data_IF_390936775663
#
_entry.id   IF_390936775663
#
_cell.length_a   1.000
_cell.length_b   1.000
_cell.length_c   1.000
_cell.angle_alpha   90.00
_cell.angle_beta   90.00
_cell.angle_gamma   90.00
#
_symmetry.space_group_name_H-M   'P 1'
#
loop_
_entity.id
_entity.type
_entity.pdbx_description
1 polymer ?
#
# COMPACT_ATOMS: atom_id res chain seq x y z
N UNK A 1 6.95 -2.79 2.59
CA UNK A 1 6.87 -1.15 1.59
C UNK A 1 7.96 -0.26 1.91
N UNK A 2 8.69 -0.15 2.56
CA UNK A 2 8.92 1.15 3.49
C UNK A 2 10.25 1.71 2.60
N UNK A 3 10.40 3.29 2.52
CA UNK A 3 11.31 3.50 1.68
C UNK A 3 11.98 4.96 2.09
N UNK A 4 12.94 5.38 2.62
CA UNK A 4 13.26 6.48 3.22
C UNK A 4 12.53 7.51 1.89
N UNK A 5 12.54 8.79 2.67
CA UNK A 5 11.75 10.05 1.90
C UNK A 5 11.88 11.35 2.99
N UNK A 6 13.04 12.19 2.09
CA UNK A 6 13.76 13.61 2.72
C UNK A 6 13.35 14.58 2.06
N UNK A 7 12.94 15.75 2.16
CA UNK A 7 12.63 17.25 1.89
C UNK A 7 13.09 17.91 2.92
N UNK A 8 13.87 18.94 1.91
CA UNK A 8 15.41 19.80 2.31
C UNK A 8 14.69 21.21 1.36
N UNK A 9 14.46 21.93 1.98
CA UNK A 9 13.86 23.47 1.36
C UNK A 9 13.35 24.66 1.91
N UNK A 10 13.04 25.77 1.27
CA UNK A 10 12.25 26.79 1.82
C UNK A 10 10.68 26.34 2.29
N UNK A 11 9.98 26.36 3.42
CA UNK A 11 8.68 26.03 3.64
C UNK A 11 8.64 24.62 4.26
N UNK A 12 9.99 24.07 4.52
CA UNK A 12 9.91 22.61 5.12
C UNK A 12 10.20 23.04 6.37
N UNK A 13 9.87 22.52 7.49
CA UNK A 13 10.15 22.25 8.79
C UNK A 13 11.48 21.80 9.11
N UNK A 14 12.62 22.47 9.43
CA UNK A 14 13.90 21.84 9.90
C UNK A 14 14.07 21.13 11.26
N UNK A 15 14.34 19.83 10.60
CA UNK A 15 14.83 18.90 12.16
C UNK A 15 13.58 18.01 12.36
N UNK A 16 12.47 18.55 11.45
CA UNK A 16 11.33 17.28 12.16
C UNK A 16 11.00 15.96 11.21
N UNK A 17 10.75 15.03 12.24
CA UNK A 17 10.37 14.30 11.67
C UNK A 17 8.80 14.10 11.68
N UNK A 18 7.97 13.35 10.20
CA UNK A 18 6.82 13.11 10.38
C UNK A 18 6.64 11.35 10.47
N UNK A 19 5.76 10.87 11.23
CA UNK A 19 5.80 10.13 11.15
C UNK A 19 4.36 9.02 10.78
N UNK A 20 3.41 9.89 9.82
CA UNK A 20 2.20 9.57 9.09
C UNK A 20 2.64 8.98 7.56
N UNK A 21 1.86 8.07 7.52
CA UNK A 21 2.10 7.34 6.02
C UNK A 21 1.84 7.73 5.00
N UNK A 22 2.71 7.68 4.13
CA UNK A 22 3.01 8.82 2.95
C UNK A 22 3.20 7.87 1.57
N UNK A 23 2.87 7.95 -0.02
CA UNK A 23 2.63 6.96 -0.80
C UNK A 23 4.05 7.82 -1.76
N UNK A 24 4.84 7.38 -2.27
CA UNK A 24 5.33 7.62 -3.76
C UNK A 24 5.05 8.61 -4.81
N UNK A 25 3.23 8.14 -4.80
CA UNK A 25 2.31 8.78 -5.83
C UNK A 25 2.18 10.32 -5.15
N UNK A 26 2.67 10.67 -3.84
CA UNK A 26 2.15 12.00 -3.45
C UNK A 26 3.45 12.93 -3.72
N UNK A 27 4.47 12.21 -4.09
CA UNK A 27 5.79 13.33 -4.95
C UNK A 27 5.40 14.05 -5.47
N UNK A 28 4.75 13.93 -6.54
CA UNK A 28 4.41 15.08 -7.91
C UNK A 28 3.54 15.68 -7.73
N UNK A 29 2.15 15.92 -6.96
CA UNK A 29 1.30 16.94 -6.56
C UNK A 29 1.86 17.63 -5.51
N UNK A 30 2.93 17.24 -4.69
CA UNK A 30 3.89 17.96 -3.87
C UNK A 30 4.57 18.63 -4.49
N UNK A 31 5.37 18.52 -5.72
CA UNK A 31 6.11 19.11 -6.34
C UNK A 31 5.52 20.32 -7.08
N UNK A 32 4.07 19.91 -7.77
CA UNK A 32 2.96 20.73 -8.38
C UNK A 32 3.00 22.17 -7.21
N UNK A 33 2.74 21.55 -6.22
CA UNK A 33 2.05 22.70 -5.15
C UNK A 33 3.43 23.89 -4.48
N UNK A 34 4.54 23.40 -4.57
CA UNK A 34 6.00 23.98 -3.77
C UNK A 34 6.44 24.74 -5.29
N UNK A 35 6.24 24.38 -6.46
CA UNK A 35 6.19 24.80 -7.57
C UNK A 35 5.62 26.14 -7.93
N UNK A 36 4.31 26.06 -7.26
CA UNK A 36 3.37 27.27 -8.26
C UNK A 36 2.66 26.76 -8.73
N UNK A 37 2.58 25.60 -9.55
CA UNK A 37 2.07 25.57 -10.58
C UNK A 37 0.48 24.54 -10.96
N UNK A 38 -0.34 25.30 -11.81
CA UNK A 38 -1.62 24.93 -11.92
C UNK A 38 -1.90 23.46 -11.20
N UNK A 39 -3.11 23.25 -10.46
CA UNK A 39 -3.06 21.86 -9.71
C UNK A 39 -3.54 21.48 -10.70
N UNK A 40 -3.67 19.72 -10.30
CA UNK A 40 -3.98 18.64 -11.11
C UNK A 40 -4.84 17.82 -10.26
N UNK A 41 -6.27 17.67 -11.00
CA UNK A 41 -7.27 16.81 -10.90
C UNK A 41 -7.25 15.33 -10.99
N UNK A 42 -6.25 15.06 -11.93
CA UNK A 42 -6.27 13.35 -12.06
C UNK A 42 -4.95 13.09 -11.36
N UNK A 43 -4.43 13.43 -10.63
CA UNK A 43 -3.66 12.48 -10.04
C UNK A 43 -4.20 12.12 -8.68
N UNK A 44 -3.33 11.06 -8.42
CA UNK A 44 -4.02 9.74 -7.14
C UNK A 44 -3.25 10.05 -5.96
N UNK A 45 -2.07 11.04 -5.67
CA UNK A 45 -1.35 11.14 -4.74
C UNK A 45 -1.95 12.18 -4.08
N UNK A 46 -1.57 13.14 -2.88
CA UNK A 46 -1.84 13.97 -2.15
C UNK A 46 -1.02 14.73 -1.67
N UNK A 47 -1.09 16.05 -2.21
CA UNK A 47 -0.06 17.10 -1.82
C UNK A 47 0.90 17.07 0.33
N UNK A 48 1.92 16.73 0.03
CA UNK A 48 2.46 16.76 1.47
C UNK A 48 2.92 18.49 2.24
N UNK A 49 2.53 19.24 0.87
CA UNK A 49 3.30 20.28 1.39
C UNK A 49 2.59 20.83 3.53
N UNK A 50 1.52 20.37 3.85
CA UNK A 50 0.80 20.08 5.16
C UNK A 50 1.92 19.60 6.08
N UNK A 51 1.92 18.69 5.89
CA UNK A 51 2.67 17.62 6.58
C UNK A 51 4.62 17.93 6.09
N UNK A 52 5.08 18.71 5.39
CA UNK A 52 6.60 19.51 5.16
C UNK A 52 6.38 20.93 5.88
N UNK A 53 5.38 21.22 6.18
CA UNK A 53 5.35 22.65 6.92
C UNK A 53 5.22 22.34 8.69
N UNK A 54 4.44 21.39 8.63
CA UNK A 54 3.76 20.99 10.21
C UNK A 54 3.52 19.33 10.25
N UNK A 55 4.57 18.77 10.85
CA UNK A 55 5.04 16.89 11.05
C UNK A 55 3.61 16.69 11.71
N UNK A 56 3.15 17.51 12.52
CA UNK A 56 1.98 16.70 13.47
C UNK A 56 0.53 16.95 12.50
N UNK A 57 0.80 17.38 10.90
CA UNK A 57 -0.83 17.81 10.52
C UNK A 57 -1.18 16.66 10.13
N UNK A 58 -2.50 16.47 10.05
CA UNK A 58 -3.17 15.48 10.09
C UNK A 58 -3.03 14.92 8.06
N UNK A 59 -3.37 13.96 7.56
CA UNK A 59 -3.82 13.43 5.96
C UNK A 59 -4.97 12.86 6.04
N UNK A 60 -5.30 13.74 5.09
CA UNK A 60 -6.95 13.23 4.63
C UNK A 60 -7.12 11.63 4.64
N UNK A 61 -6.26 11.08 4.08
CA UNK A 61 -6.83 9.48 4.04
C UNK A 61 -5.33 8.45 4.11
N UNK A 62 -5.66 7.08 4.80
CA UNK A 62 -4.36 6.37 4.84
C UNK A 62 -3.41 6.40 3.06
N UNK A 63 -2.09 5.60 3.62
CA UNK A 63 -1.59 5.17 2.13
C UNK A 63 -2.08 4.03 2.02
N UNK A 64 -2.06 3.75 0.35
CA UNK A 64 -2.26 3.03 -0.32
C UNK A 64 -1.45 2.29 -1.44
N UNK A 65 -0.84 0.99 -1.39
CA UNK A 65 0.13 0.31 -1.90
C UNK A 65 -0.67 -1.19 -2.94
N UNK A 66 -0.60 -0.87 -4.39
CA UNK A 66 -0.88 -2.07 -5.03
C UNK A 66 0.15 -2.61 -5.34
N UNK A 67 0.10 -4.28 -5.81
CA UNK A 67 1.09 -4.72 -6.21
C UNK A 67 0.44 -5.90 -7.33
N UNK A 68 0.49 -5.69 -8.64
CA UNK A 68 -0.53 -6.99 -9.09
C UNK A 68 -2.15 -6.46 -9.18
N UNK A 69 -2.67 -7.00 -9.72
CA UNK A 69 -4.10 -6.25 -9.87
C UNK A 69 -4.80 -7.29 -8.36
N UNK A 70 -5.71 -6.73 -7.71
CA UNK A 70 -6.39 -7.59 -6.50
C UNK A 70 -5.04 -7.55 -5.19
N UNK A 71 -3.74 -7.30 -5.37
CA UNK A 71 -3.01 -7.00 -4.15
C UNK A 71 -2.75 -6.10 -4.04
N UNK A 72 -3.43 -5.58 -2.49
CA UNK A 72 -3.28 -4.34 -2.06
C UNK A 72 -3.24 -3.81 -0.72
N UNK A 73 -2.23 -3.20 -0.38
CA UNK A 73 -2.66 -2.75 1.31
C UNK A 73 -2.93 -1.74 1.40
N UNK A 74 -3.22 -1.04 2.53
CA UNK A 74 -3.73 0.16 3.40
C UNK A 74 -3.29 -0.05 4.75
N UNK A 75 -2.41 1.25 4.98
CA UNK A 75 -1.39 1.72 5.73
C UNK A 75 -2.06 3.05 6.70
N UNK A 76 -2.69 2.86 7.66
CA UNK A 76 -2.99 4.08 8.47
C UNK A 76 -1.67 4.16 9.80
N UNK A 77 -2.00 5.24 10.30
CA UNK A 77 -0.83 5.76 11.51
C UNK A 77 -0.27 4.52 12.51
N UNK A 78 -1.84 3.99 12.92
CA UNK A 78 -1.92 2.39 13.76
C UNK A 78 -1.56 1.47 13.30
N UNK A 79 -2.53 1.24 12.07
CA UNK A 79 -3.33 0.02 11.10
C UNK A 79 -2.61 -0.86 9.65
N UNK A 80 -2.69 -1.98 9.76
CA UNK A 80 -2.21 -2.09 7.91
C UNK A 80 -2.75 -2.87 7.56
N UNK A 81 -3.72 -3.18 7.03
CA UNK A 81 -4.37 -3.94 6.18
C UNK A 81 -4.04 -4.57 4.96
N UNK A 82 -3.90 -5.76 4.52
CA UNK A 82 -3.29 -6.35 3.57
C UNK A 82 -4.79 -7.09 3.12
N UNK A 83 -4.93 -6.96 1.56
CA UNK A 83 -6.02 -7.90 0.97
C UNK A 83 -5.24 -8.42 -0.30
N UNK A 84 -5.36 -9.55 -0.79
CA UNK A 84 -4.42 -10.59 -1.77
C UNK A 84 -5.64 -11.25 -2.59
N UNK A 85 -5.09 -11.30 -3.90
CA UNK A 85 -6.22 -11.73 -4.85
C UNK A 85 -6.93 -12.92 -4.86
N UNK A 86 -6.55 -13.57 -3.64
CA UNK A 86 -7.03 -14.53 -3.49
C UNK A 86 -8.19 -14.39 -2.45
N UNK A 87 -8.62 -13.61 -2.02
CA UNK A 87 -9.38 -12.86 -1.36
C UNK A 87 -9.16 -13.10 0.58
N UNK A 88 -7.86 -13.60 0.67
CA UNK A 88 -6.84 -13.69 1.58
C UNK A 88 -6.45 -12.16 2.29
N UNK A 89 -6.39 -12.21 3.80
CA UNK A 89 -6.61 -11.00 4.92
C UNK A 89 -5.44 -11.00 5.55
N UNK A 90 -4.79 -9.76 5.49
CA UNK A 90 -4.03 -9.85 7.19
C UNK A 90 -4.33 -8.30 7.75
N UNK A 91 -4.43 -8.43 8.81
CA UNK A 91 -4.77 -7.22 9.45
C UNK A 91 -3.88 -7.39 10.97
N UNK A 92 -2.61 -6.30 11.50
CA UNK A 92 -1.53 -5.65 11.81
C UNK A 92 -2.31 -4.47 12.79
N UNK A 93 -1.82 -4.39 14.30
CA UNK A 93 -1.73 -3.22 14.77
C UNK A 93 -0.16 -3.03 15.10
N UNK A 94 0.36 -2.16 14.49
CA UNK A 94 1.82 -1.82 14.57
C UNK A 94 2.37 -0.78 15.41
N UNK A 95 1.13 -0.68 16.62
CA UNK A 95 1.86 -0.01 18.45
C UNK A 95 2.01 -0.97 19.08
N UNK A 96 1.65 -2.28 18.61
CA UNK A 96 1.13 -3.29 19.76
C UNK A 96 2.32 -4.51 18.86
N UNK A 97 2.29 -4.56 17.39
CA UNK A 97 2.96 -5.39 16.81
C UNK A 97 4.08 -4.47 15.56
N UNK A 98 5.18 -4.28 16.11
CA UNK A 98 5.61 -3.41 14.54
C UNK A 98 6.23 -3.83 13.70
N UNK A 99 6.34 -5.45 13.68
CA UNK A 99 7.16 -6.55 12.85
C UNK A 99 6.45 -7.18 12.05
N UNK A 100 4.65 -7.34 12.85
CA UNK A 100 3.40 -7.74 11.32
C UNK A 100 3.54 -9.31 11.87
N UNK A 101 3.99 -9.87 12.80
CA UNK A 101 4.21 -11.18 13.30
C UNK A 101 2.65 -11.77 13.50
N UNK A 102 1.61 -10.98 13.52
CA UNK A 102 0.34 -11.83 14.32
C UNK A 102 -0.89 -11.08 13.37
N UNK A 103 -1.44 -11.87 12.80
CA UNK A 103 -2.20 -11.38 11.72
C UNK A 103 -3.91 -11.35 12.59
N UNK A 104 -4.64 -10.53 13.06
CA UNK A 104 -5.71 -10.14 13.32
C UNK A 104 -6.89 -10.09 12.83
N UNK A 105 -6.73 -10.36 11.66
CA UNK A 105 -8.10 -10.69 10.33
C UNK A 105 -8.96 -11.35 10.60
N UNK A 106 -8.93 -12.37 11.49
CA UNK A 106 -9.87 -13.09 11.99
C UNK A 106 -10.06 -12.92 13.86
N UNK A 107 -10.18 -11.26 14.31
CA UNK A 107 -10.25 -11.08 15.45
C UNK A 107 -11.59 -10.28 15.51
N UNK A 108 -12.65 -10.51 15.86
CA UNK A 108 -13.74 -9.91 15.88
C UNK A 108 -13.99 -8.22 16.77
N UNK A 109 -12.80 -8.37 17.73
CA UNK A 109 -12.46 -6.93 18.41
C UNK A 109 -12.31 -5.95 17.08
N UNK A 110 -11.19 -6.43 16.06
CA UNK A 110 -10.74 -5.53 14.77
C UNK A 110 -11.57 -5.20 13.86
N UNK A 111 -12.89 -5.76 14.21
CA UNK A 111 -13.93 -5.82 12.95
C UNK A 111 -14.15 -4.75 12.25
N UNK A 112 -14.16 -3.66 12.98
CA UNK A 112 -14.59 -2.03 12.53
C UNK A 112 -13.83 -1.66 12.17
N UNK A 113 -12.34 -1.70 12.39
CA UNK A 113 -10.90 -0.83 11.97
C UNK A 113 -10.94 -1.70 10.59
N UNK A 114 -10.93 -3.32 10.43
CA UNK A 114 -10.81 -3.75 9.25
C UNK A 114 -11.77 -3.43 7.96
N UNK A 115 -13.27 -3.15 8.31
CA UNK A 115 -14.27 -2.81 7.41
C UNK A 115 -14.06 -0.92 7.07
N UNK A 116 -13.11 -0.30 8.19
CA UNK A 116 -12.46 0.94 7.77
C UNK A 116 -11.74 0.95 6.92
N UNK A 117 -10.57 0.21 6.95
CA UNK A 117 -9.27 0.25 5.48
C UNK A 117 -9.93 -0.55 4.41
N UNK A 118 -10.80 -1.43 4.21
CA UNK A 118 -11.10 -2.18 3.34
C UNK A 118 -12.03 -0.98 2.64
N UNK A 119 -12.73 0.47 2.67
CA UNK A 119 -13.10 1.41 2.31
C UNK A 119 -11.99 1.92 1.38
N UNK A 120 -10.94 2.09 1.33
CA UNK A 120 -9.46 2.34 0.55
C UNK A 120 -9.34 1.52 -0.12
N UNK A 121 -9.84 0.26 -0.10
CA UNK A 121 -8.96 -0.90 -1.36
C UNK A 121 -9.40 0.64 -2.53
N UNK A 122 -8.78 0.36 -4.03
CA UNK A 122 -8.58 0.77 -4.99
C UNK A 122 -10.76 0.00 -5.54
N UNK A 123 -11.47 0.58 -6.24
CA UNK A 123 -12.49 0.16 -6.97
C UNK A 123 -12.24 -0.68 -7.92
N UNK A 124 -11.37 -0.25 -8.81
CA UNK A 124 -10.86 -0.31 -10.29
C UNK A 124 -9.89 -1.03 -10.22
N UNK A 125 -9.38 -2.05 -10.32
CA UNK A 125 -7.82 -2.83 -10.78
C UNK A 125 -7.88 -3.47 -12.16
N UNK A 126 -6.80 -2.11 -12.46
CA UNK A 126 -6.71 -2.77 -14.06
C UNK A 126 -5.78 -3.97 -14.17
N UNK A 127 -6.41 -4.88 -15.49
CA UNK A 127 -4.80 -5.83 -15.89
C UNK A 127 -3.88 -5.78 -15.96
N UNK A 128 -3.31 -6.58 -16.08
CA UNK A 128 -1.95 -7.02 -16.41
C UNK A 128 -1.58 -5.81 -17.77
N UNK A 129 -0.16 -5.22 -17.52
CA UNK A 129 0.12 -5.15 -19.28
C UNK A 129 0.50 -5.67 -19.56
N UNK A 130 -0.14 -5.19 -21.24
CA UNK A 130 0.02 -6.30 -22.55
C UNK A 130 1.82 -6.93 -22.22
N UNK A 131 1.83 -8.01 -22.32
CA UNK A 131 3.07 -8.87 -22.43
C UNK A 131 3.99 -8.58 -21.17
N UNK A 132 3.69 -8.08 -20.33
CA UNK A 132 4.39 -8.11 -18.97
C UNK A 132 4.31 -9.99 -18.27
N UNK A 133 5.64 -10.00 -17.95
CA UNK A 133 6.17 -10.93 -17.13
C UNK A 133 6.19 -10.74 -15.96
N UNK A 134 5.05 -10.87 -15.00
CA UNK A 134 4.82 -10.68 -13.56
C UNK A 134 4.98 -12.35 -12.91
N UNK A 135 5.92 -11.99 -11.43
CA UNK A 135 6.46 -13.04 -11.15
C UNK A 135 5.19 -13.17 -9.98
N UNK A 136 3.85 -13.89 -10.62
CA UNK A 136 2.89 -14.53 -10.29
C UNK A 136 3.26 -15.99 -10.30
N UNK A 137 2.46 -16.15 -8.86
CA UNK A 137 2.02 -17.75 -8.56
C UNK A 137 1.21 -17.92 -7.77
N UNK A 138 0.56 -18.37 -9.01
CA UNK A 138 -1.08 -18.95 -8.07
C UNK A 138 -1.42 -19.87 -7.67
N UNK A 139 -2.53 -20.44 -7.02
CA UNK A 139 -2.46 -21.80 -6.58
C UNK A 139 -3.58 -21.81 -6.38
N UNK A 140 -4.27 -23.58 -7.34
CA UNK A 140 -5.33 -23.72 -7.23
C UNK A 140 -5.78 -24.85 -5.55
N UNK A 141 -6.47 -24.85 -4.82
CA UNK A 141 -6.83 -25.34 -3.85
C UNK A 141 -7.35 -26.69 -4.05
N UNK A 142 -8.34 -26.35 -5.32
CA UNK A 142 -9.19 -27.56 -5.84
C UNK A 142 -7.85 -28.81 -6.81
N UNK A 143 -7.52 -28.00 -7.08
CA UNK A 143 -6.18 -29.24 -8.26
C UNK A 143 -4.73 -29.28 -7.51
N UNK A 144 -4.65 -28.67 -6.33
CA UNK A 144 -3.44 -29.00 -6.09
C UNK A 144 -1.86 -28.42 -6.49
N UNK A 145 -2.55 -27.65 -7.45
CA UNK A 145 -1.34 -26.77 -8.49
C UNK A 145 -0.82 -25.74 -8.50
N UNK A 146 0.28 -25.33 -8.69
CA UNK A 146 1.00 -23.54 -8.18
C UNK A 146 0.73 -23.86 -9.52
N UNK A 147 0.93 -22.06 -10.62
CA UNK A 147 1.08 -21.88 -11.43
C UNK A 147 2.18 -20.93 -11.71
N UNK A 148 3.28 -20.57 -11.82
CA UNK A 148 4.21 -19.61 -12.66
C UNK A 148 3.76 -18.70 -13.57
N UNK A 149 3.79 -17.34 -13.91
CA UNK A 149 3.28 -16.61 -14.47
C UNK A 149 2.49 -17.00 -16.10
N UNK A 150 1.18 -17.68 -15.17
CA UNK A 150 0.23 -18.38 -16.21
C UNK A 150 0.57 -19.91 -17.37
N UNK A 151 1.97 -20.04 -16.70
CA UNK A 151 3.22 -20.70 -18.07
C UNK A 151 3.55 -21.67 -17.64
N UNK A 152 4.09 -21.72 -16.19
CA UNK A 152 4.79 -22.94 -15.71
C UNK A 152 4.13 -23.51 -14.15
N UNK A 153 3.75 -24.71 -14.43
CA UNK A 153 2.67 -25.16 -13.65
C UNK A 153 3.95 -25.96 -12.31
N UNK A 154 3.67 -25.73 -11.22
CA UNK A 154 4.86 -26.05 -10.08
C UNK A 154 4.37 -26.97 -9.66
N UNK A 155 5.14 -27.93 -9.82
CA UNK A 155 4.71 -29.19 -8.61
C UNK A 155 5.48 -29.36 -7.22
N UNK A 156 5.03 -29.73 -6.19
CA UNK A 156 4.98 -29.55 -4.96
C UNK A 156 6.97 -29.84 -5.00
N UNK A 157 7.58 -31.32 -5.74
CA UNK A 157 8.66 -31.91 -5.92
C UNK A 157 9.40 -30.88 -6.50
N UNK A 158 9.22 -29.96 -7.49
CA UNK A 158 10.00 -29.10 -8.28
C UNK A 158 11.28 -28.26 -7.32
N UNK A 159 12.41 -27.76 -8.26
CA UNK A 159 13.23 -26.79 -7.74
C UNK A 159 11.90 -25.87 -7.50
N UNK A 160 12.49 -24.41 -6.55
CA UNK A 160 11.80 -23.61 -6.86
C UNK A 160 12.97 -22.56 -7.88
N UNK A 161 12.05 -21.98 -8.62
CA UNK A 161 12.51 -21.26 -9.83
C UNK A 161 13.46 -19.96 -9.60
#
# INVERSE_FOLDING_TARGET
TRVPLIFAGPGVARGARCTRPAELLDLYPTLVDLCGLPPRADLEGVSLCAQLADAAAPRARPAVTSHNPGNHAVRSERYRYIRYADSSEEFYDLHADPNEWTNLSGDSAYAAQIAEHRRWLPAHDSPHAPGSAHRILTYDAATDQAVWEDRITIRRCDPVP
#
